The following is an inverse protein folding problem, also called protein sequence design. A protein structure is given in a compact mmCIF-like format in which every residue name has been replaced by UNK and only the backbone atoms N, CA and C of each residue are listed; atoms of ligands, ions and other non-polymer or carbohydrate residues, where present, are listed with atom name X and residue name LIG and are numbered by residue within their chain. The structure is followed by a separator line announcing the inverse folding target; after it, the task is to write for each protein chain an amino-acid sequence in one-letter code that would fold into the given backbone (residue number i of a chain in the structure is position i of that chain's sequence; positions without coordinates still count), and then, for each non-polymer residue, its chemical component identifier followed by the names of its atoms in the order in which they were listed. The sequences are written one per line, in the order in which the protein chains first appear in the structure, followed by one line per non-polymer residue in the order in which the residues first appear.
data_IF_743569562593
#
_entry.id   IF_743569562593
#
_cell.length_a   1.000
_cell.length_b   1.000
_cell.length_c   1.000
_cell.angle_alpha   90.00
_cell.angle_beta   90.00
_cell.angle_gamma   90.00
#
_symmetry.space_group_name_H-M   'P 1'
#
loop_
_entity.id
_entity.type
_entity.pdbx_description
1 polymer ?
#
# COMPACT_ATOMS: atom_id res chain seq x y z
N UNK A 1 -21.34 -9.04 -1.44
CA UNK A 1 -20.28 -8.25 -1.61
C UNK A 1 -19.54 -8.73 -2.30
N UNK A 2 -19.63 -7.75 -4.01
CA UNK A 2 -18.86 -7.96 -4.84
C UNK A 2 -17.61 -7.18 -5.30
N UNK A 3 -16.72 -7.46 -4.02
CA UNK A 3 -15.36 -6.97 -3.78
C UNK A 3 -14.27 -7.41 -5.14
N UNK A 4 -13.94 -6.39 -5.51
CA UNK A 4 -12.45 -6.69 -6.64
C UNK A 4 -11.73 -7.49 -6.12
N UNK A 5 -11.12 -8.62 -6.25
CA UNK A 5 -10.20 -9.54 -5.83
C UNK A 5 -8.80 -8.54 -5.85
N UNK A 6 -8.37 -7.61 -6.80
CA UNK A 6 -6.86 -6.58 -6.32
C UNK A 6 -7.23 -5.91 -5.40
N UNK A 7 -8.85 -4.69 -4.73
CA UNK A 7 -8.58 -4.24 -3.65
C UNK A 7 -8.75 -5.16 -2.56
N UNK A 8 -8.89 -6.70 -2.46
CA UNK A 8 -8.72 -7.13 -1.25
C UNK A 8 -7.40 -7.67 -0.93
N UNK A 9 -6.56 -8.22 -1.90
CA UNK A 9 -5.41 -8.63 -2.20
C UNK A 9 -4.17 -7.05 -1.76
N UNK A 10 -4.81 -5.64 -2.50
CA UNK A 10 -4.51 -4.19 -1.74
C UNK A 10 -4.44 -3.98 -0.29
N UNK A 11 -5.50 -4.18 0.28
CA UNK A 11 -5.61 -4.02 1.69
C UNK A 11 -5.11 -4.96 2.46
N UNK A 12 -5.23 -6.27 2.16
CA UNK A 12 -4.27 -7.49 2.83
C UNK A 12 -2.87 -7.10 2.95
N UNK A 13 -2.33 -6.82 1.45
CA UNK A 13 -0.36 -6.56 1.62
C UNK A 13 -0.52 -5.13 2.45
N UNK A 14 -1.21 -4.30 2.53
CA UNK A 14 -1.04 -3.08 3.28
C UNK A 14 -1.01 -3.54 4.93
N UNK A 15 -2.04 -4.27 5.39
CA UNK A 15 -2.18 -4.83 6.94
C UNK A 15 -0.94 -5.67 6.59
N UNK A 16 -0.30 -6.38 6.31
CA UNK A 16 0.73 -6.93 6.32
C UNK A 16 1.73 -6.52 6.69
N UNK A 17 2.34 -5.37 5.61
CA UNK A 17 3.56 -4.51 5.87
C UNK A 17 3.46 -3.61 7.39
N UNK A 18 2.09 -3.00 7.68
CA UNK A 18 1.71 -2.04 8.80
C UNK A 18 2.24 -3.52 9.57
N UNK A 19 1.78 -4.70 10.09
CA UNK A 19 2.38 -5.72 10.91
C UNK A 19 3.81 -5.84 11.30
N UNK A 20 4.64 -6.12 9.75
CA UNK A 20 5.76 -5.75 10.01
C UNK A 20 6.39 -4.84 10.60
N UNK A 21 6.45 -3.62 10.20
CA UNK A 21 6.73 -2.44 10.68
C UNK A 21 5.92 -2.22 11.95
N UNK A 22 4.78 -2.82 13.29
CA UNK A 22 3.95 -2.29 13.91
C UNK A 22 3.79 -0.93 14.19
N UNK A 23 3.47 -0.35 12.58
CA UNK A 23 3.03 0.89 11.87
C UNK A 23 1.47 0.92 12.33
N UNK A 24 0.58 2.31 12.85
CA UNK A 24 -0.84 2.28 12.45
C UNK A 24 -1.46 2.56 11.28
N UNK A 25 -0.41 2.95 10.18
CA UNK A 25 -0.44 3.33 8.70
C UNK A 25 0.50 3.44 8.03
N UNK A 26 0.25 3.23 6.62
CA UNK A 26 1.34 2.77 5.66
C UNK A 26 1.23 4.25 4.25
N UNK A 27 2.40 4.58 3.92
CA UNK A 27 2.68 5.47 3.06
C UNK A 27 3.34 4.95 1.73
N UNK A 28 2.33 5.14 1.03
CA UNK A 28 2.94 4.44 -0.61
C UNK A 28 3.14 5.38 -1.81
N UNK A 29 3.81 5.46 -2.80
CA UNK A 29 3.21 5.69 -4.30
C UNK A 29 2.13 4.28 -4.74
N UNK A 30 1.81 4.81 -6.03
CA UNK A 30 1.29 3.55 -7.22
C UNK A 30 2.36 2.59 -7.02
N UNK A 31 3.74 3.08 -7.40
CA UNK A 31 4.48 2.58 -7.77
C UNK A 31 5.39 1.27 -7.16
N UNK A 32 5.39 1.67 -5.69
CA UNK A 32 5.19 0.74 -4.55
C UNK A 32 4.24 -0.01 -4.62
N UNK A 33 3.23 0.16 -4.61
CA UNK A 33 1.97 -0.41 -4.61
C UNK A 33 2.46 -1.87 -5.44
N UNK A 34 2.40 -1.86 -6.60
CA UNK A 34 2.35 -2.38 -8.07
C UNK A 34 3.64 -3.43 -7.67
N UNK A 35 4.51 -3.11 -7.13
CA UNK A 35 5.82 -3.71 -6.77
C UNK A 35 5.42 -4.41 -5.52
N UNK A 36 5.11 -4.66 -4.52
CA UNK A 36 4.39 -5.20 -3.28
C UNK A 36 3.42 -6.05 -3.81
N UNK A 37 2.35 -5.73 -4.59
CA UNK A 37 1.66 -7.03 -5.23
C UNK A 37 2.44 -7.89 -6.19
N UNK A 38 2.99 -7.38 -7.07
CA UNK A 38 3.98 -7.82 -7.57
C UNK A 38 4.86 -9.28 -7.25
N UNK A 39 5.19 -8.62 -5.77
CA UNK A 39 6.16 -9.55 -5.15
C UNK A 39 4.87 -10.95 -4.24
N UNK A 40 3.86 -10.44 -4.27
CA UNK A 40 2.65 -11.30 -3.38
C UNK A 40 2.23 -12.55 -4.65
N UNK A 41 2.53 -12.11 -5.83
CA UNK A 41 1.81 -12.61 -6.88
C UNK A 41 0.44 -12.64 -6.93
N UNK A 42 0.37 -11.42 -6.86
CA UNK A 42 -0.87 -10.54 -7.61
C UNK A 42 -0.77 -9.52 -9.00
N UNK A 43 -1.09 -9.86 -9.72
CA UNK A 43 -0.64 -9.22 -11.06
C UNK A 43 -1.65 -8.02 -11.39
N UNK A 44 -1.53 -7.24 -11.68
CA UNK A 44 -2.22 -5.78 -11.51
C UNK A 44 -1.76 -4.97 -12.22
N UNK A 45 -2.42 -4.23 -13.14
CA UNK A 45 -1.64 -2.88 -13.64
C UNK A 45 -1.55 -1.63 -13.01
N UNK A 46 -1.17 -0.24 -13.12
CA UNK A 46 -1.21 0.79 -12.90
C UNK A 46 -2.32 1.64 -12.71
N UNK A 47 -3.42 1.28 -14.21
CA UNK A 47 -4.68 1.82 -13.99
C UNK A 47 -5.70 1.37 -12.69
N UNK A 48 -5.55 0.12 -12.25
CA UNK A 48 -6.31 -0.85 -11.76
C UNK A 48 -5.68 -0.32 -9.69
N UNK A 49 -4.52 0.06 -9.83
CA UNK A 49 -4.09 0.12 -8.65
C UNK A 49 -4.75 1.60 -8.43
N UNK A 50 -4.43 2.43 -9.52
CA UNK A 50 -4.99 4.31 -9.07
C UNK A 50 -6.12 4.29 -9.18
N UNK A 51 -6.99 3.04 -9.56
CA UNK A 51 -8.73 3.32 -9.61
C UNK A 51 -8.86 2.90 -7.92
N UNK A 52 -8.27 1.73 -7.36
CA UNK A 52 -8.80 1.77 -6.06
C UNK A 52 -7.80 2.58 -5.27
N UNK A 53 -6.85 3.01 -5.07
CA UNK A 53 -6.56 3.83 -4.22
C UNK A 53 -7.23 5.28 -4.69
N UNK A 54 -7.99 6.20 -5.43
CA UNK A 54 -8.60 7.72 -5.25
C UNK A 54 -9.94 7.51 -6.14
N UNK A 55 -10.81 6.17 -6.39
CA UNK A 55 -12.03 6.18 -6.21
C UNK A 55 -12.52 5.28 -5.51
N UNK A 56 -12.29 4.07 -4.89
CA UNK A 56 -12.59 2.90 -3.72
C UNK A 56 -12.47 3.58 -2.71
N UNK A 57 -10.92 3.97 -2.29
CA UNK A 57 -10.60 4.02 -0.90
C UNK A 57 -10.65 5.53 -0.68
N UNK A 58 -10.58 5.96 -2.01
CA UNK A 58 -10.77 7.65 -2.05
C UNK A 58 -9.62 8.17 -1.10
N UNK A 59 -8.13 7.90 -1.47
CA UNK A 59 -7.21 9.01 -0.74
C UNK A 59 -7.00 9.96 -1.59
N UNK A 60 -6.87 10.91 -1.25
CA UNK A 60 -5.90 12.08 -1.83
C UNK A 60 -4.68 11.71 -1.63
N UNK A 61 -3.46 12.50 -2.66
CA UNK A 61 -2.26 12.65 -2.60
C UNK A 61 -1.90 13.40 -1.07
N UNK A 62 -0.64 13.45 -0.29
CA UNK A 62 -0.32 14.21 0.51
C UNK A 62 0.24 15.35 0.12
N UNK A 63 0.00 16.74 0.70
CA UNK A 63 -0.47 17.64 0.06
C UNK A 63 1.64 18.77 0.24
N UNK A 64 2.01 18.29 1.81
CA UNK A 64 3.35 18.73 2.25
C UNK A 64 4.32 17.57 2.06
N UNK A 65 5.56 18.09 2.07
CA UNK A 65 7.18 17.70 1.98
C UNK A 65 7.31 16.88 1.10
N UNK A 66 6.38 16.47 -0.03
CA UNK A 66 6.95 15.25 -1.03
C UNK A 66 7.80 14.18 -1.08
N UNK A 67 7.70 14.10 0.92
CA UNK A 67 8.90 13.14 1.40
C UNK A 67 8.08 11.68 1.80
N UNK A 68 8.26 10.34 2.37
CA UNK A 68 7.80 9.64 2.50
C UNK A 68 8.58 8.71 2.87
N UNK A 69 8.24 7.68 3.91
CA UNK A 69 8.38 6.43 4.31
C UNK A 69 7.92 5.48 3.60
N UNK A 70 8.38 4.51 3.07
CA UNK A 70 7.78 3.47 2.36
C UNK A 70 8.62 2.31 2.69
N UNK A 71 7.72 0.74 1.99
CA UNK A 71 8.41 -0.16 2.62
C UNK A 71 9.01 -1.13 1.03
N UNK A 72 10.03 -1.47 0.84
CA UNK A 72 10.23 -2.26 -0.49
C UNK A 72 10.20 -3.80 0.38
N UNK A 73 10.16 -4.84 -0.71
CA UNK A 73 10.33 -6.61 -0.25
C UNK A 73 12.11 -6.36 0.03
N UNK A 74 11.88 -7.55 1.24
CA UNK A 74 13.68 -7.35 1.78
C UNK A 74 14.20 -8.62 1.08
N UNK A 75 15.40 -8.89 0.63
CA UNK A 75 16.05 -9.91 -0.15
C UNK A 75 16.88 -10.81 1.31
N UNK A 76 16.91 -9.79 2.11
CA UNK A 76 17.28 -10.47 3.60
C UNK A 76 16.64 -11.30 3.96
N UNK A 77 16.67 -12.60 4.41
CA UNK A 77 15.81 -13.65 5.17
C UNK A 77 15.47 -13.75 6.68
N UNK A 78 16.06 -12.62 7.30
CA UNK A 78 16.13 -12.33 8.52
C UNK A 78 14.39 -11.28 8.64
N UNK A 79 14.21 -10.32 6.90
CA UNK A 79 12.63 -9.32 7.66
C UNK A 79 12.26 -9.15 6.00
N UNK A 80 11.04 -9.52 6.39
CA UNK A 80 10.43 -9.41 4.36
C UNK A 80 10.25 -7.83 4.20
N UNK A 81 10.74 -7.23 4.88
CA UNK A 81 10.43 -5.72 4.06
C UNK A 81 11.41 -4.77 4.80
N UNK A 82 11.76 -4.04 4.25
CA UNK A 82 12.70 -2.99 4.09
C UNK A 82 12.22 -1.82 4.31
N UNK A 83 12.34 -0.45 5.13
CA UNK A 83 12.41 0.91 5.06
C UNK A 83 12.66 1.46 4.57
N UNK A 84 12.17 2.53 3.24
CA UNK A 84 13.01 3.64 2.37
C UNK A 84 12.35 4.75 2.10
N UNK A 85 13.24 5.66 2.25
CA UNK A 85 12.43 7.07 2.19
C UNK A 85 12.59 7.40 1.24
N UNK A 86 11.64 7.99 0.31
CA UNK A 86 11.41 8.79 -0.69
C UNK A 86 11.03 9.84 -1.41
N UNK A 87 10.94 10.46 -2.37
CA UNK A 87 10.62 11.52 -2.54
C UNK A 87 10.09 11.75 -4.07
N UNK A 88 8.37 11.85 -4.13
CA UNK A 88 7.30 12.02 -4.97
C UNK A 88 6.49 12.12 -4.43
N UNK A 89 4.86 12.04 -5.18
CA UNK A 89 3.39 11.86 -4.93
C UNK A 89 2.97 10.60 -4.20
N UNK A 90 2.30 10.67 -2.62
CA UNK A 90 2.43 9.50 -2.37
C UNK A 90 1.09 9.50 -1.75
N UNK A 91 0.52 8.43 -1.55
CA UNK A 91 -0.73 8.43 -0.19
C UNK A 91 -0.70 7.59 1.11
N UNK A 92 -1.69 7.94 1.60
CA UNK A 92 -1.12 7.37 3.70
C UNK A 92 -2.91 6.55 3.63
N UNK A 93 -2.60 5.27 4.02
CA UNK A 93 -4.16 4.80 4.26
C UNK A 93 -3.80 4.32 5.98
N UNK A 94 -4.80 4.27 6.53
CA UNK A 94 -4.63 3.87 7.90
C UNK A 94 -5.13 2.69 8.31
N UNK A 95 -4.30 1.50 9.36
CA UNK A 95 -5.31 0.77 9.64
C UNK A 95 -6.75 0.12 9.69
N UNK A 96 -7.14 1.69 10.58
CA UNK A 96 -8.57 1.31 11.20
C UNK A 96 -9.16 1.86 9.69
N UNK A 97 -8.97 2.33 9.04
CA UNK A 97 -9.73 2.82 7.68
C UNK A 97 -9.72 1.29 7.14
N UNK A 98 -8.28 1.20 6.83
CA UNK A 98 -8.38 -0.03 5.78
C UNK A 98 -9.49 -1.28 6.51
N UNK A 99 -9.15 -1.34 7.77
CA UNK A 99 -10.53 -2.49 8.55
C UNK A 99 -12.16 -2.44 8.15
N UNK A 100 -12.28 -0.92 8.57
CA UNK A 100 -13.61 -0.05 8.31
C UNK A 100 -13.89 -0.29 6.52
N UNK A 101 -13.58 -0.43 5.97
CA UNK A 101 -13.09 -0.99 4.51
C UNK A 101 -13.32 -1.70 4.15
N UNK A 102 -13.06 -3.40 4.99
CA UNK A 102 -13.24 -3.99 4.68
C UNK A 102 -14.38 -5.06 5.43
N UNK A 103 -14.93 -4.37 6.34
CA UNK A 103 -15.87 -5.01 7.10
C UNK A 103 -17.42 -4.80 6.10
#
# INVERSE_FOLDING_TARGET
SNRNRTEVEMAETCLEVMNCMKASAFSFCINDMLLLLNCAGCRTDRTQVRRIVQEIWKLTPAENTLTYTTCLPSYDNMRPYTEVRRTGRFYTVGRKQLEDMQG
#
